data_IF_799620700652
#
_entry.id   IF_799620700652
#
_cell.length_a   1.000
_cell.length_b   1.000
_cell.length_c   1.000
_cell.angle_alpha   90.00
_cell.angle_beta   90.00
_cell.angle_gamma   90.00
#
_symmetry.space_group_name_H-M   'P 1'
#
loop_
_entity.id
_entity.type
_entity.pdbx_description
1 polymer ?
#
# COMPACT_ATOMS: atom_id res chain seq x y z
N UNK A 1 12.67 11.51 13.58
CA UNK A 1 11.83 12.08 14.46
C UNK A 1 11.31 10.61 15.66
N UNK A 2 11.21 12.18 16.92
CA UNK A 2 11.36 11.07 18.05
C UNK A 2 10.26 11.09 18.84
N UNK A 3 9.22 10.52 19.83
CA UNK A 3 8.00 10.67 20.45
C UNK A 3 8.54 11.91 21.61
N UNK A 4 9.53 11.71 22.31
CA UNK A 4 9.83 12.36 23.10
C UNK A 4 10.89 14.04 22.85
N UNK A 5 10.12 15.46 23.62
CA UNK A 5 11.12 16.44 22.99
C UNK A 5 12.54 15.90 23.92
N UNK A 6 12.99 15.55 24.74
CA UNK A 6 13.95 15.60 24.73
C UNK A 6 14.88 15.05 24.48
N UNK A 7 14.75 13.84 23.73
CA UNK A 7 15.11 12.75 22.77
C UNK A 7 15.30 13.11 21.31
N UNK A 8 14.02 14.15 21.20
CA UNK A 8 14.72 14.81 19.56
C UNK A 8 15.52 15.70 19.56
N UNK A 9 15.89 16.43 20.93
CA UNK A 9 17.12 17.69 21.36
C UNK A 9 18.23 17.04 20.98
N UNK A 10 18.49 16.09 21.91
CA UNK A 10 19.55 15.29 21.90
C UNK A 10 19.90 15.16 20.40
N UNK A 11 19.17 14.14 20.02
CA UNK A 11 19.55 13.81 18.71
C UNK A 11 20.08 15.52 17.55
N UNK A 12 19.11 16.55 17.69
CA UNK A 12 19.35 17.15 16.91
C UNK A 12 20.81 18.17 17.61
N UNK A 13 21.31 18.32 18.86
CA UNK A 13 22.53 18.48 19.18
C UNK A 13 23.58 17.76 18.06
N UNK A 14 23.43 16.49 18.45
CA UNK A 14 24.34 15.23 17.79
C UNK A 14 24.33 15.24 16.37
N UNK A 15 23.55 15.75 16.15
CA UNK A 15 23.36 15.84 14.16
C UNK A 15 24.35 17.30 13.66
N UNK A 16 24.12 18.12 14.46
CA UNK A 16 24.68 19.11 14.52
C UNK A 16 25.96 19.47 14.45
N UNK A 17 26.31 18.44 15.41
CA UNK A 17 28.01 18.69 15.83
C UNK A 17 28.67 17.68 14.75
N UNK A 18 27.96 16.87 13.68
CA UNK A 18 28.71 15.77 12.63
C UNK A 18 28.06 16.68 11.06
N UNK A 19 27.22 17.25 10.93
CA UNK A 19 26.46 18.06 9.71
C UNK A 19 27.26 19.47 10.06
N UNK A 20 27.43 19.71 8.67
CA UNK A 20 27.99 21.29 8.66
C UNK A 20 26.33 21.78 8.19
N UNK A 21 26.12 23.46 8.40
CA UNK A 21 24.85 23.67 7.87
C UNK A 21 24.44 23.87 6.53
N UNK A 22 25.70 23.55 5.36
CA UNK A 22 25.38 23.14 3.90
C UNK A 22 24.78 21.88 3.98
N UNK A 23 25.47 20.81 4.73
CA UNK A 23 25.13 19.58 4.66
C UNK A 23 23.41 19.59 5.28
N UNK A 24 23.22 20.15 6.41
CA UNK A 24 22.29 20.22 6.97
C UNK A 24 20.92 20.66 5.76
N UNK A 25 21.37 21.48 4.99
CA UNK A 25 20.52 21.97 3.99
C UNK A 25 20.07 21.04 2.79
N UNK A 26 21.31 20.55 1.98
CA UNK A 26 21.76 19.51 1.07
C UNK A 26 20.91 18.03 1.19
N UNK A 27 21.11 17.39 2.01
CA UNK A 27 20.04 16.27 2.99
C UNK A 27 19.18 16.54 3.51
N UNK A 28 18.05 17.82 3.24
CA UNK A 28 16.99 18.44 3.61
C UNK A 28 16.67 17.95 5.15
N UNK A 29 17.75 17.88 5.87
CA UNK A 29 17.46 17.33 7.22
C UNK A 29 16.38 17.81 8.15
N UNK A 30 15.71 17.25 8.71
CA UNK A 30 14.76 17.52 9.71
C UNK A 30 14.36 16.69 11.02
N UNK A 31 14.90 17.45 12.11
CA UNK A 31 14.67 16.52 13.46
C UNK A 31 13.42 17.30 13.88
N UNK A 32 12.35 16.42 14.26
CA UNK A 32 11.32 17.00 15.35
C UNK A 32 10.37 15.73 15.63
N UNK A 33 9.40 15.97 16.86
CA UNK A 33 8.09 15.36 17.19
C UNK A 33 7.11 14.55 16.23
N UNK A 34 6.25 13.90 16.30
CA UNK A 34 5.18 14.00 15.34
C UNK A 34 4.16 15.16 15.06
N UNK A 35 4.10 15.83 16.04
CA UNK A 35 3.58 16.94 15.71
C UNK A 35 4.32 18.17 14.55
N UNK A 36 5.35 18.44 15.30
CA UNK A 36 6.73 18.89 14.22
C UNK A 36 6.50 18.45 12.97
N UNK A 37 6.04 17.40 12.92
CA UNK A 37 6.00 16.44 11.32
C UNK A 37 4.83 16.82 10.47
N UNK A 38 3.28 17.77 10.96
CA UNK A 38 2.36 17.63 10.71
C UNK A 38 2.55 18.27 9.25
N UNK A 39 1.80 17.64 8.37
CA UNK A 39 2.00 18.65 6.56
C UNK A 39 3.33 18.41 5.95
N UNK A 40 3.99 17.79 6.80
CA UNK A 40 5.24 17.12 6.16
C UNK A 40 5.79 16.09 5.66
N UNK A 41 6.34 15.78 4.42
CA UNK A 41 6.62 14.40 3.86
C UNK A 41 7.96 14.32 4.01
N UNK A 42 8.83 12.81 4.09
CA UNK A 42 9.91 13.05 3.34
C UNK A 42 10.47 11.61 3.10
N UNK A 43 11.12 11.68 1.99
CA UNK A 43 11.69 9.85 1.28
C UNK A 43 12.16 8.89 2.10
N UNK A 44 12.97 9.57 3.32
CA UNK A 44 13.12 8.49 4.63
C UNK A 44 12.80 9.21 5.93
N UNK A 45 12.02 8.63 6.94
CA UNK A 45 11.94 8.95 8.17
C UNK A 45 12.54 7.23 9.08
N UNK A 46 12.85 8.34 9.91
CA UNK A 46 13.96 7.52 10.81
C UNK A 46 12.99 7.96 12.16
N UNK A 47 12.19 6.88 13.02
CA UNK A 47 11.65 6.92 13.99
C UNK A 47 12.26 6.26 15.17
N UNK A 48 12.87 7.40 16.68
CA UNK A 48 13.57 6.64 17.40
C UNK A 48 12.46 6.84 18.74
N UNK A 49 12.28 5.34 19.41
CA UNK A 49 11.13 5.38 20.17
C UNK A 49 11.39 5.67 21.61
N UNK A 50 13.16 5.69 22.00
CA UNK A 50 13.89 5.74 23.24
C UNK A 50 12.94 4.68 24.02
N UNK A 51 12.62 3.27 23.56
CA UNK A 51 12.17 2.33 24.96
C UNK A 51 13.05 1.26 25.48
N UNK A 52 13.27 1.43 26.30
CA UNK A 52 13.94 0.04 26.90
C UNK A 52 13.09 -1.29 26.95
N UNK A 53 11.95 -1.75 26.54
CA UNK A 53 11.05 -2.53 27.30
C UNK A 53 10.82 -2.37 28.20
N UNK A 54 11.34 -1.66 29.33
CA UNK A 54 9.81 -1.00 30.60
C UNK A 54 8.65 -0.37 30.60
N UNK A 55 7.86 -1.30 31.49
CA UNK A 55 6.43 0.02 31.35
C UNK A 55 6.80 1.08 31.91
N UNK A 56 6.97 1.62 31.24
CA UNK A 56 7.21 3.73 31.71
C UNK A 56 5.35 3.91 31.42
N UNK A 57 5.27 4.56 32.04
CA UNK A 57 3.92 5.14 32.08
C UNK A 57 3.82 6.12 31.06
N UNK A 58 5.00 7.04 31.41
CA UNK A 58 4.86 8.16 30.36
C UNK A 58 4.39 7.94 29.36
N UNK A 59 5.75 6.75 28.89
CA UNK A 59 5.68 6.54 27.57
C UNK A 59 4.28 6.29 26.57
N UNK A 60 3.92 5.29 27.55
CA UNK A 60 2.45 4.85 26.76
C UNK A 60 1.89 6.22 26.20
N UNK A 61 1.54 7.37 27.10
CA UNK A 61 0.50 8.45 26.21
C UNK A 61 1.11 8.87 25.00
N UNK A 62 2.42 8.20 24.93
CA UNK A 62 2.82 9.05 23.72
C UNK A 62 2.75 8.01 22.92
N UNK A 63 2.97 6.77 22.93
CA UNK A 63 2.86 5.56 22.08
C UNK A 63 1.71 5.06 21.53
N UNK A 64 1.04 4.84 22.61
CA UNK A 64 -0.35 4.70 22.30
C UNK A 64 -1.64 5.81 22.02
N UNK A 65 -1.08 7.07 21.47
CA UNK A 65 -2.11 7.68 20.95
C UNK A 65 -2.39 7.70 19.38
N UNK A 66 -3.22 7.39 18.84
CA UNK A 66 -3.72 6.72 17.80
C UNK A 66 -2.77 7.75 16.87
N UNK A 67 -3.57 9.23 16.79
CA UNK A 67 -3.50 10.62 15.95
C UNK A 67 -1.37 10.36 16.10
N UNK A 68 -1.09 10.54 17.22
CA UNK A 68 0.42 10.65 17.01
C UNK A 68 1.01 9.90 15.82
N UNK A 69 0.83 8.31 16.77
CA UNK A 69 1.29 7.62 16.15
C UNK A 69 0.80 7.42 13.95
N UNK A 70 -0.18 7.26 14.18
CA UNK A 70 -0.75 7.88 12.60
C UNK A 70 0.40 8.47 11.81
N UNK A 71 0.34 9.62 12.57
CA UNK A 71 1.27 10.57 11.74
C UNK A 71 2.53 10.40 11.68
N UNK A 72 3.31 9.74 12.81
CA UNK A 72 4.62 9.39 12.55
C UNK A 72 4.75 8.34 11.73
N UNK A 73 4.25 7.23 11.30
CA UNK A 73 3.99 5.91 10.23
C UNK A 73 3.56 6.74 9.12
N UNK A 74 2.83 7.65 8.56
CA UNK A 74 2.51 8.38 7.11
C UNK A 74 3.17 9.30 6.62
N UNK A 75 4.45 9.59 7.37
CA UNK A 75 4.93 10.88 7.03
C UNK A 75 6.09 10.13 6.11
N UNK A 76 6.98 9.27 5.57
CA UNK A 76 7.86 8.52 4.77
C UNK A 76 7.09 8.32 3.71
N UNK A 77 7.48 8.85 2.32
CA UNK A 77 7.07 8.02 1.01
C UNK A 77 7.80 7.01 0.52
N UNK A 78 9.29 7.04 1.02
CA UNK A 78 9.71 5.74 0.34
C UNK A 78 9.84 4.72 2.18
N UNK A 79 10.54 4.98 2.58
CA UNK A 79 10.81 4.20 3.94
C UNK A 79 10.68 4.57 5.26
N UNK A 80 10.95 3.71 5.96
CA UNK A 80 10.67 4.11 7.54
C UNK A 80 11.09 3.16 8.09
N UNK A 81 12.30 3.55 8.85
CA UNK A 81 12.99 3.15 9.93
C UNK A 81 12.67 3.41 11.46
N UNK A 82 12.63 2.04 12.11
CA UNK A 82 12.30 2.12 13.80
C UNK A 82 13.34 1.61 14.15
N UNK A 83 13.40 2.47 15.53
CA UNK A 83 15.03 2.15 16.13
C UNK A 83 14.00 1.92 17.74
N UNK A 84 14.30 0.76 18.41
CA UNK A 84 14.10 0.82 19.95
C UNK A 84 14.65 -0.20 20.67
N UNK A 85 15.16 -0.07 21.45
CA UNK A 85 15.62 -1.02 22.87
C UNK A 85 14.89 -2.19 22.74
N UNK A 86 13.48 -1.95 23.21
CA UNK A 86 12.63 -3.02 23.65
C UNK A 86 11.18 -2.15 23.24
N UNK A 87 10.29 -3.29 23.44
CA UNK A 87 8.84 -2.85 23.29
C UNK A 87 8.19 -3.41 24.62
N UNK A 88 7.56 -2.30 25.18
CA UNK A 88 6.83 -2.63 26.30
C UNK A 88 5.23 -3.60 26.57
N UNK A 89 5.47 -4.17 27.09
CA UNK A 89 3.50 -5.37 27.02
C UNK A 89 2.66 -4.33 26.77
N UNK A 90 2.55 -3.05 27.37
CA UNK A 90 1.35 -2.13 27.08
C UNK A 90 1.58 -0.86 25.30
N UNK A 91 2.60 -1.26 24.70
CA UNK A 91 2.43 -1.15 23.25
C UNK A 91 2.10 -1.77 21.98
N UNK A 92 0.56 -1.19 22.67
CA UNK A 92 -0.32 -2.37 21.84
C UNK A 92 -0.20 -1.46 20.09
N UNK A 93 -0.31 -0.45 19.61
CA UNK A 93 -0.09 -0.37 18.75
C UNK A 93 1.18 -0.09 17.56
N UNK A 94 2.58 0.12 18.43
CA UNK A 94 3.38 -0.43 17.77
C UNK A 94 3.62 -2.37 17.22
N UNK A 95 2.65 -2.54 18.43
CA UNK A 95 3.68 -4.11 18.53
C UNK A 95 2.45 -4.74 16.64
N UNK A 96 1.30 -4.16 16.64
CA UNK A 96 0.16 -4.31 16.09
C UNK A 96 1.07 -4.04 14.27
N UNK A 97 1.37 -2.53 14.43
CA UNK A 97 2.43 -2.17 13.51
C UNK A 97 3.50 -2.88 12.87
N UNK A 98 4.12 -3.25 13.81
CA UNK A 98 5.53 -4.35 13.35
C UNK A 98 4.78 -5.50 13.19
N UNK A 99 3.74 -6.32 13.61
CA UNK A 99 3.52 -7.51 12.98
C UNK A 99 3.19 -7.35 11.59
N UNK A 100 3.08 -6.07 11.19
CA UNK A 100 1.79 -6.22 10.02
C UNK A 100 3.02 -5.48 9.08
N UNK A 101 3.69 -4.57 9.60
CA UNK A 101 4.85 -3.36 8.46
C UNK A 101 6.44 -3.87 8.87
N UNK A 102 6.62 -4.42 10.24
CA UNK A 102 7.75 -4.32 10.68
C UNK A 102 8.61 -5.65 9.81
N UNK A 103 10.22 -5.27 9.78
CA UNK A 103 10.44 -6.21 9.27
C UNK A 103 12.16 -6.31 9.89
N UNK A 104 12.96 -7.05 10.54
CA UNK A 104 14.27 -6.86 11.21
C UNK A 104 15.27 -6.85 10.95
N UNK A 105 15.82 -5.20 10.51
CA UNK A 105 16.98 -5.24 10.01
C UNK A 105 18.28 -6.18 10.91
N UNK A 106 19.25 -6.73 10.59
CA UNK A 106 20.19 -7.49 11.47
C UNK A 106 21.75 -6.91 10.92
N UNK A 107 22.53 -6.40 11.78
CA UNK A 107 23.42 -5.90 11.38
C UNK A 107 24.59 -6.53 9.92
N UNK A 108 24.72 -5.96 8.87
CA UNK A 108 25.22 -6.18 7.92
C UNK A 108 24.30 -6.77 6.72
N UNK A 109 22.89 -6.75 7.06
CA UNK A 109 21.86 -6.77 5.64
C UNK A 109 21.91 -5.51 5.12
N UNK A 110 21.92 -5.25 3.76
CA UNK A 110 21.70 -4.06 3.28
C UNK A 110 20.08 -4.74 2.60
N UNK A 111 19.37 -4.38 3.10
CA UNK A 111 17.50 -4.61 2.81
C UNK A 111 17.31 -4.62 1.23
N UNK A 112 17.59 -6.01 0.60
CA UNK A 112 17.08 -5.97 -0.60
C UNK A 112 15.85 -5.81 -0.56
N UNK A 113 14.87 -4.72 -1.26
CA UNK A 113 13.57 -4.54 -1.43
C UNK A 113 12.85 -5.89 -1.35
N UNK A 114 11.96 -5.58 0.10
CA UNK A 114 11.27 -7.36 -0.04
C UNK A 114 10.52 -7.67 -1.01
N UNK A 115 10.64 -8.90 -2.15
CA UNK A 115 9.73 -8.62 -2.96
C UNK A 115 8.71 -9.81 -2.10
N UNK A 116 7.63 -9.18 -2.77
CA UNK A 116 6.53 -9.91 -2.87
C UNK A 116 5.50 -10.76 -1.25
N UNK A 117 6.75 -11.25 -0.27
CA UNK A 117 5.67 -11.84 0.83
C UNK A 117 4.91 -11.12 1.65
N UNK A 118 4.38 -9.96 1.77
CA UNK A 118 3.88 -9.30 2.12
C UNK A 118 2.22 -9.49 2.10
N UNK A 119 1.79 -9.56 0.61
CA UNK A 119 1.00 -9.69 -0.28
C UNK A 119 0.68 -10.98 0.32
N UNK A 120 1.13 -12.13 -0.25
CA UNK A 120 0.89 -13.53 0.46
C UNK A 120 0.60 -14.04 1.59
N UNK A 121 0.75 -13.30 2.52
CA UNK A 121 0.73 -13.65 4.02
C UNK A 121 -0.74 -13.34 4.67
N UNK A 122 -1.14 -12.55 4.12
CA UNK A 122 -2.89 -12.18 4.51
C UNK A 122 -3.85 -12.82 3.18
N UNK A 123 -3.26 -13.86 2.57
CA UNK A 123 -4.14 -14.52 1.74
C UNK A 123 -5.30 -15.45 2.01
N UNK A 124 -4.68 -16.27 3.59
CA UNK A 124 -5.76 -16.64 4.16
C UNK A 124 -7.26 -16.02 4.52
N UNK A 125 -6.97 -14.89 4.80
CA UNK A 125 -8.09 -14.08 5.16
C UNK A 125 -9.18 -13.51 3.38
N UNK A 126 -8.34 -13.74 2.63
CA UNK A 126 -9.35 -13.33 1.44
C UNK A 126 -10.76 -14.53 0.80
N UNK A 127 -11.16 -13.78 0.33
CA UNK A 127 -12.85 -14.23 -0.10
C UNK A 127 -13.40 -14.01 -0.81
N UNK A 128 -13.99 -15.00 -1.88
CA UNK A 128 -14.96 -14.33 -2.87
C UNK A 128 -16.31 -14.23 -2.42
N UNK A 129 -17.09 -13.21 -2.40
CA UNK A 129 -18.20 -13.17 -2.24
C UNK A 129 -18.77 -12.24 -3.47
N UNK A 130 -19.86 -12.41 -3.73
CA UNK A 130 -20.50 -11.63 -4.51
C UNK A 130 -21.48 -10.83 -4.62
N UNK A 131 -22.17 -11.08 -3.34
CA UNK A 131 -22.97 -9.88 -2.58
C UNK A 131 -22.07 -8.23 -2.44
N UNK A 132 -20.66 -8.41 -2.52
CA UNK A 132 -19.43 -7.36 -2.41
C UNK A 132 -19.22 -6.68 -3.19
N UNK A 133 -19.86 -7.32 -4.13
CA UNK A 133 -19.79 -6.10 -5.56
C UNK A 133 -20.77 -5.20 -5.63
N UNK A 134 -20.39 -3.76 -6.01
CA UNK A 134 -20.88 -2.64 -5.18
C UNK A 134 -21.30 -1.43 -6.78
N UNK A 135 -20.72 -2.26 -7.69
CA UNK A 135 -21.88 -1.65 -9.21
C UNK A 135 -21.52 -2.45 -10.09
N UNK A 136 -22.79 -2.43 -11.32
CA UNK A 136 -22.90 -2.88 -12.34
C UNK A 136 -21.90 -2.99 -12.99
N UNK A 137 -20.49 -1.77 -13.50
CA UNK A 137 -19.52 -2.06 -13.87
C UNK A 137 -18.78 -3.31 -13.38
N UNK A 138 -18.62 -3.58 -11.76
CA UNK A 138 -18.02 -4.45 -11.52
C UNK A 138 -18.41 -5.71 -11.74
N UNK A 139 -19.39 -5.89 -11.45
CA UNK A 139 -20.61 -7.00 -12.26
C UNK A 139 -20.05 -7.57 -13.02
N UNK A 140 -20.09 -6.91 -14.62
CA UNK A 140 -19.80 -6.84 -15.73
C UNK A 140 -17.87 -7.50 -16.08
N UNK A 141 -17.32 -6.46 -15.13
CA UNK A 141 -15.91 -6.96 -15.12
C UNK A 141 -15.94 -8.30 -14.59
N UNK A 142 -16.36 -8.57 -13.37
CA UNK A 142 -16.19 -9.80 -12.62
C UNK A 142 -17.00 -11.02 -13.90
N UNK A 143 -17.64 -10.54 -14.75
CA UNK A 143 -17.97 -12.03 -15.92
C UNK A 143 -16.73 -12.11 -17.13
N UNK A 144 -16.21 -11.34 -17.00
CA UNK A 144 -14.85 -11.52 -17.98
C UNK A 144 -13.80 -11.75 -17.27
N UNK A 145 -13.48 -11.44 -15.81
CA UNK A 145 -12.43 -12.41 -14.96
C UNK A 145 -13.25 -13.98 -14.86
N UNK A 146 -14.54 -13.89 -14.69
CA UNK A 146 -14.52 -15.21 -14.46
C UNK A 146 -14.59 -16.34 -16.18
N UNK A 147 -15.21 -15.92 -16.58
CA UNK A 147 -14.74 -16.41 -18.72
C UNK A 147 -13.45 -16.57 -18.25
N UNK A 148 -12.28 -15.33 -17.99
CA UNK A 148 -10.90 -15.50 -18.10
C UNK A 148 -10.20 -16.82 -17.55
N UNK A 149 -10.69 -17.17 -16.36
CA UNK A 149 -10.46 -18.57 -15.35
C UNK A 149 -10.65 -19.51 -15.58
N UNK A 150 -11.90 -19.43 -16.23
CA UNK A 150 -12.13 -20.87 -16.98
C UNK A 150 -11.91 -21.17 -17.94
N UNK A 151 -11.17 -20.21 -18.97
CA UNK A 151 -10.76 -20.75 -20.29
C UNK A 151 -9.26 -20.58 -19.88
N UNK A 152 -8.19 -20.49 -18.81
CA UNK A 152 -7.03 -20.45 -18.86
C UNK A 152 -6.67 -21.12 -17.31
N UNK A 153 -7.63 -21.73 -16.46
CA UNK A 153 -6.86 -22.43 -15.37
C UNK A 153 -7.47 -22.81 -14.21
N UNK A 154 -9.39 -22.84 -14.56
CA UNK A 154 -9.83 -23.22 -13.71
C UNK A 154 -9.62 -24.33 -12.29
N UNK A 155 -8.38 -24.85 -12.25
CA UNK A 155 -7.93 -25.41 -11.16
C UNK A 155 -6.78 -24.32 -10.07
N UNK A 156 -6.20 -23.91 -10.89
CA UNK A 156 -5.46 -23.14 -10.47
C UNK A 156 -5.00 -21.24 -10.40
N UNK A 157 -6.58 -20.90 -10.98
CA UNK A 157 -6.71 -19.90 -10.63
C UNK A 157 -7.98 -19.38 -10.25
N UNK A 158 -7.63 -17.98 -8.68
CA UNK A 158 -8.59 -17.86 -7.83
C UNK A 158 -9.21 -16.42 -7.87
N UNK A 159 -10.36 -16.01 -8.14
CA UNK A 159 -10.83 -15.04 -7.97
C UNK A 159 -11.08 -14.67 -6.88
N UNK A 160 -10.79 -13.80 -5.78
CA UNK A 160 -11.10 -12.82 -4.66
C UNK A 160 -11.65 -11.31 -4.68
N UNK A 161 -12.45 -11.14 -4.06
CA UNK A 161 -12.76 -9.25 -4.59
C UNK A 161 -12.50 -9.08 -2.83
N UNK A 162 -12.94 -7.59 -3.07
CA UNK A 162 -12.70 -6.56 -1.63
C UNK A 162 -11.42 -6.98 -0.91
N UNK A 163 -10.41 -7.21 -1.51
CA UNK A 163 -9.62 -7.57 -0.55
C UNK A 163 -8.55 -6.13 0.28
N UNK A 164 -8.32 -6.61 1.55
CA UNK A 164 -7.82 -5.25 2.10
C UNK A 164 -6.03 -5.38 1.99
N UNK A 165 -5.71 -4.46 1.80
CA UNK A 165 -3.92 -4.15 1.87
C UNK A 165 -3.68 -2.69 1.91
N UNK A 166 -2.89 -2.56 2.79
CA UNK A 166 -2.22 -1.34 3.27
C UNK A 166 -3.30 -0.01 3.67
N UNK A 167 -4.59 -0.56 4.27
CA UNK A 167 -5.30 0.43 4.46
C UNK A 167 -6.17 0.60 3.34
N UNK A 168 -6.18 0.40 1.96
CA UNK A 168 -6.84 -0.09 0.65
C UNK A 168 -7.59 -1.44 0.71
N UNK A 169 -8.76 -1.41 0.05
CA UNK A 169 -9.71 -2.20 -0.59
C UNK A 169 -9.32 -2.28 -2.25
N UNK A 170 -9.04 -3.37 -2.39
CA UNK A 170 -8.85 -3.86 -3.97
C UNK A 170 -9.74 -4.45 -4.85
N UNK A 171 -10.60 -4.10 -5.52
CA UNK A 171 -11.96 -4.65 -6.26
C UNK A 171 -11.91 -5.83 -6.13
N UNK A 172 -10.75 -6.40 -7.12
CA UNK A 172 -10.59 -8.13 -7.26
C UNK A 172 -9.27 -7.93 -7.04
N UNK A 173 -8.63 -9.87 -6.51
CA UNK A 173 -7.61 -10.49 -6.74
C UNK A 173 -7.51 -11.85 -7.86
N UNK A 174 -6.87 -11.80 -8.58
CA UNK A 174 -6.68 -13.09 -9.27
C UNK A 174 -5.09 -14.16 -8.89
N UNK A 175 -5.77 -15.03 -8.31
CA UNK A 175 -4.16 -15.85 -7.57
C UNK A 175 -3.67 -16.75 -8.70
N UNK A 176 -2.89 -17.18 -9.14
CA UNK A 176 -2.37 -18.30 -9.49
C UNK A 176 -1.67 -19.16 -8.64
N UNK A 177 -2.07 -20.29 -7.93
CA UNK A 177 -1.50 -21.26 -7.23
C UNK A 177 -0.53 -22.21 -7.87
N UNK A 178 -0.22 -22.26 -9.22
CA UNK A 178 1.06 -22.82 -9.34
C UNK A 178 2.36 -22.46 -9.26
N UNK A 179 2.05 -20.73 -9.44
CA UNK A 179 3.28 -19.70 -9.45
C UNK A 179 3.24 -18.50 -7.97
N UNK A 180 2.69 -18.95 -7.50
CA UNK A 180 2.04 -17.73 -6.52
C UNK A 180 2.07 -16.62 -7.16
N UNK A 181 1.83 -16.11 -7.96
CA UNK A 181 1.58 -14.62 -8.83
C UNK A 181 0.63 -14.26 -8.41
N UNK A 182 0.26 -13.01 -8.44
CA UNK A 182 -1.00 -12.13 -7.61
C UNK A 182 -1.41 -10.76 -8.96
N UNK A 183 -2.34 -10.87 -9.42
CA UNK A 183 -2.94 -9.73 -10.14
C UNK A 183 -3.82 -9.02 -9.26
N UNK A 184 -3.96 -7.64 -8.71
CA UNK A 184 -5.04 -6.96 -8.68
C UNK A 184 -5.70 -6.23 -9.58
N UNK A 185 -7.14 -6.24 -9.76
CA UNK A 185 -7.75 -5.66 -10.81
C UNK A 185 -8.55 -4.61 -10.05
N UNK A 186 -8.32 -3.53 -10.54
CA UNK A 186 -9.11 -2.01 -10.23
C UNK A 186 -10.36 -1.85 -11.26
N UNK A 187 -11.30 -1.42 -10.52
CA UNK A 187 -12.27 -1.62 -11.98
C UNK A 187 -12.42 0.38 -11.43
N UNK A 188 -11.59 1.09 -12.35
CA UNK A 188 -11.59 2.50 -12.24
C UNK A 188 -12.95 3.61 -13.12
N UNK A 189 -14.01 3.81 -11.92
CA UNK A 189 -15.19 4.21 -12.35
C UNK A 189 -14.72 5.89 -12.29
N UNK A 190 -15.71 6.65 -12.55
CA UNK A 190 -15.71 8.34 -13.18
C UNK A 190 -14.95 8.80 -11.87
N UNK A 191 -15.17 8.56 -10.65
CA UNK A 191 -14.20 9.16 -9.97
C UNK A 191 -13.21 9.24 -9.15
N UNK A 192 -12.28 8.27 -10.80
CA UNK A 192 -11.35 8.33 -10.36
C UNK A 192 -10.47 8.81 -10.84
N UNK A 193 -10.76 10.28 -11.87
CA UNK A 193 -10.23 10.45 -12.49
C UNK A 193 -10.39 11.83 -12.82
N UNK A 194 -9.52 12.87 -13.45
CA UNK A 194 -9.61 13.88 -13.06
C UNK A 194 -11.09 14.52 -13.78
N UNK A 195 -10.90 15.90 -13.78
CA UNK A 195 -12.12 16.94 -14.45
C UNK A 195 -12.05 16.82 -15.92
N UNK A 196 -12.47 15.88 -16.58
CA UNK A 196 -12.34 15.97 -18.19
C UNK A 196 -11.95 13.78 -18.33
N UNK A 197 -12.24 13.21 -17.56
CA UNK A 197 -12.69 11.87 -17.30
C UNK A 197 -11.17 10.83 -17.62
N UNK A 198 -10.25 10.96 -18.60
CA UNK A 198 -9.25 10.36 -19.35
C UNK A 198 -8.05 10.42 -18.75
N UNK A 199 -7.88 11.10 -17.59
CA UNK A 199 -6.63 11.31 -16.49
C UNK A 199 -6.90 10.92 -15.10
N UNK A 200 -5.96 10.24 -14.24
CA UNK A 200 -6.38 9.63 -13.11
C UNK A 200 -6.06 11.02 -12.37
N UNK A 201 -6.80 11.10 -11.37
CA UNK A 201 -6.81 12.00 -10.22
C UNK A 201 -5.53 11.79 -9.63
N UNK A 202 -5.09 12.92 -8.64
CA UNK A 202 -3.79 13.17 -7.77
C UNK A 202 -4.02 11.90 -6.65
N UNK A 203 -5.04 11.78 -5.82
CA UNK A 203 -5.24 11.25 -5.04
C UNK A 203 -6.13 9.42 -5.32
N UNK A 204 -6.21 8.88 -6.89
CA UNK A 204 -6.05 7.64 -6.99
C UNK A 204 -4.83 7.54 -7.22
N UNK A 205 -3.80 7.96 -8.16
CA UNK A 205 -2.09 7.62 -8.43
C UNK A 205 -1.35 7.79 -7.34
N UNK A 206 -1.69 8.48 -6.11
CA UNK A 206 -1.11 8.06 -4.53
C UNK A 206 -1.84 6.99 -4.09
N UNK A 207 -2.87 6.15 -4.16
CA UNK A 207 -3.44 5.27 -3.88
C UNK A 207 -2.69 3.98 -5.08
N UNK A 208 -2.53 3.99 -6.46
CA UNK A 208 -1.65 3.29 -6.92
C UNK A 208 -0.44 2.96 -6.66
N UNK A 209 0.73 4.00 -6.23
CA UNK A 209 1.84 4.29 -5.75
C UNK A 209 2.03 3.20 -4.82
N UNK A 210 1.09 3.58 -3.83
CA UNK A 210 0.94 3.01 -2.46
C UNK A 210 1.27 1.53 -2.85
N UNK A 211 0.22 0.96 -3.11
CA UNK A 211 -0.28 -0.55 -3.98
C UNK A 211 1.10 -1.23 -4.62
N UNK A 212 1.24 -0.26 -5.27
CA UNK A 212 2.87 -0.85 -6.15
C UNK A 212 3.90 -0.74 -4.96
N UNK A 213 4.37 -0.45 -4.29
CA UNK A 213 5.35 -0.69 -3.45
C UNK A 213 4.85 -1.22 -2.75
N UNK A 214 3.83 -1.55 -2.24
CA UNK A 214 3.63 -3.04 -1.37
C UNK A 214 3.55 -4.24 -1.98
N UNK A 215 4.33 -4.23 -3.70
CA UNK A 215 4.38 -5.84 -4.18
C UNK A 215 3.18 -5.69 -5.13
N UNK A 216 1.61 -5.25 -4.88
CA UNK A 216 1.09 -5.33 -6.23
C UNK A 216 1.21 -4.93 -7.61
N UNK A 217 1.07 -6.33 -8.20
CA UNK A 217 1.15 -5.81 -9.87
C UNK A 217 -0.31 -5.72 -10.32
N UNK A 218 -0.65 -4.50 -10.67
CA UNK A 218 -2.47 -4.09 -11.10
C UNK A 218 -2.50 -3.82 -12.22
N UNK A 219 -3.68 -4.26 -12.39
CA UNK A 219 -3.91 -4.51 -13.98
C UNK A 219 -5.30 -2.87 -13.85
N UNK A 220 -5.77 -1.96 -14.79
CA UNK A 220 -6.43 -0.91 -14.44
C UNK A 220 -8.04 -1.38 -15.31
N UNK A 221 -8.98 -1.03 -15.19
CA UNK A 221 -9.94 -1.26 -16.07
C UNK A 221 -10.70 0.04 -15.88
N UNK A 222 -10.46 0.84 -16.64
CA UNK A 222 -10.98 2.18 -16.94
C UNK A 222 -12.42 2.38 -17.33
N UNK A 223 -13.11 3.39 -16.77
CA UNK A 223 -14.55 3.17 -17.17
C UNK A 223 -14.79 3.80 -18.46
N UNK A 224 -14.08 4.84 -19.11
CA UNK A 224 -13.99 5.16 -20.60
C UNK A 224 -13.59 4.54 -21.97
N UNK A 225 -13.09 3.12 -21.27
CA UNK A 225 -13.20 1.91 -22.29
C UNK A 225 -14.04 1.18 -22.35
N UNK A 226 -14.66 0.97 -21.44
CA UNK A 226 -15.91 0.25 -21.31
C UNK A 226 -17.47 0.87 -21.41
N UNK A 227 -17.39 1.85 -21.56
CA UNK A 227 -18.73 2.97 -21.85
C UNK A 227 -18.87 3.42 -23.28
N UNK A 228 -19.72 3.10 -24.09
CA UNK A 228 -19.72 3.90 -25.04
C UNK A 228 -20.79 4.47 -25.42
N UNK A 229 -20.99 6.23 -25.61
CA UNK A 229 -22.03 6.96 -25.15
C UNK A 229 -23.02 6.96 -24.09
N UNK A 230 -22.03 6.83 -22.81
CA UNK A 230 -22.78 6.85 -21.23
C UNK A 230 -23.35 5.50 -21.14
N UNK A 231 -23.32 4.36 -22.02
CA UNK A 231 -23.91 3.05 -21.99
C UNK A 231 -22.55 1.95 -21.64
N UNK A 232 -22.89 0.70 -20.50
CA UNK A 232 -22.18 -0.37 -20.85
C UNK A 232 -21.90 -0.95 -22.83
N UNK A 233 -21.01 -1.11 -22.95
CA UNK A 233 -20.70 -1.75 -24.23
C UNK A 233 -21.50 -2.73 -24.46
N UNK A 234 -21.98 -3.21 -25.82
CA UNK A 234 -22.60 -4.78 -25.75
C UNK A 234 -21.40 -5.56 -26.33
N UNK A 235 -21.38 -6.63 -26.13
CA UNK A 235 -20.28 -7.83 -26.51
C UNK A 235 -19.95 -7.69 -27.78
N UNK A 236 -20.98 -7.29 -28.88
CA UNK A 236 -20.60 -7.41 -30.56
C UNK A 236 -19.82 -5.89 -30.79
N UNK A 237 -19.67 -5.15 -30.38
CA UNK A 237 -18.92 -3.96 -30.34
C UNK A 237 -17.56 -4.63 -31.10
N UNK A 238 -16.86 -4.25 -31.81
CA UNK A 238 -15.69 -4.24 -32.47
C UNK A 238 -14.65 -4.00 -31.30
N UNK A 239 -14.37 -2.53 -31.00
CA UNK A 239 -14.02 -1.83 -30.15
C UNK A 239 -13.83 -2.22 -28.65
N UNK A 240 -15.17 -2.77 -28.22
CA UNK A 240 -14.93 -3.68 -27.46
C UNK A 240 -14.29 -4.81 -26.81
N UNK A 241 -14.38 -5.78 -27.96
CA UNK A 241 -13.99 -6.86 -27.95
C UNK A 241 -12.22 -6.87 -27.83
N UNK A 242 -11.71 -5.72 -28.71
CA UNK A 242 -10.72 -4.99 -27.89
C UNK A 242 -10.05 -5.17 -27.00
N UNK A 243 -10.90 -4.21 -26.36
CA UNK A 243 -10.50 -3.75 -24.72
C UNK A 243 -10.46 -5.01 -23.78
N UNK A 244 -11.57 -6.04 -24.33
CA UNK A 244 -11.76 -7.35 -23.60
C UNK A 244 -10.42 -8.10 -23.70
N UNK A 245 -9.82 -8.34 -24.73
CA UNK A 245 -8.84 -9.17 -25.40
C UNK A 245 -7.02 -8.60 -24.34
N UNK A 246 -7.38 -6.82 -24.43
CA UNK A 246 -6.46 -6.09 -23.79
C UNK A 246 -6.55 -6.78 -22.10
N UNK A 247 -7.39 -6.58 -21.77
CA UNK A 247 -7.32 -7.06 -20.66
C UNK A 247 -6.93 -8.23 -20.10
N UNK A 248 -7.13 -9.55 -21.23
CA UNK A 248 -6.73 -10.64 -21.03
C UNK A 248 -5.64 -10.34 -21.22
N UNK A 249 -5.08 -10.04 -21.82
CA UNK A 249 -3.49 -9.98 -22.12
C UNK A 249 -2.76 -9.56 -21.24
N UNK A 250 -3.07 -8.24 -20.71
CA UNK A 250 -2.28 -7.74 -19.11
C UNK A 250 -2.57 -9.54 -18.08
N UNK A 251 -3.41 -9.13 -17.93
CA UNK A 251 -4.33 -11.01 -16.79
C UNK A 251 -3.14 -12.14 -17.40
N UNK A 252 -2.80 -12.52 -18.53
CA UNK A 252 -1.97 -13.40 -18.65
C UNK A 252 0.09 -12.93 -18.61
N UNK A 253 0.19 -11.75 -18.92
CA UNK A 253 1.81 -10.82 -18.76
C UNK A 253 1.94 -11.23 -17.19
N UNK A 254 0.85 -10.33 -16.48
CA UNK A 254 0.93 -10.67 -14.49
C UNK A 254 0.92 -12.04 -14.08
N UNK A 255 0.14 -12.57 -14.22
CA UNK A 255 0.37 -14.06 -14.00
C UNK A 255 1.05 -15.21 -14.14
N UNK A 256 2.17 -14.53 -15.37
CA UNK A 256 2.83 -15.41 -15.95
C UNK A 256 2.43 -17.14 -16.73
N UNK A 257 1.03 -16.74 -16.79
CA UNK A 257 0.30 -17.93 -18.15
C UNK A 257 0.25 -17.50 -19.44
#
# INVERSE_FOLDING_TARGET
MSFLTQQRNAIRERLQEKFSDDEWKDYQLFVGTPEEFQGNEKNIIIITLGLDGTNNRWAKGHYENPNRFNVATSRAVNYTYLIYGGIPKTAHLLKEYLQNFGYPVNEGSLVEPVQQQTVLDNRLSWRFDESKVESEFEFKVLEYLKEFVQSHGSESLKIYNQVESCSKRLDFVIFNSLNEECCAIEVDGVHHFAEGGYTYSESHLSRIDILQRAGWKIVHVPYHKWYSKGWLCDRDEPDFLDTVSDLYRQLKSVLAI
#
